data_IF_850637898914
#
_entry.id   IF_850637898914
#
_cell.length_a   1.000
_cell.length_b   1.000
_cell.length_c   1.000
_cell.angle_alpha   90.00
_cell.angle_beta   90.00
_cell.angle_gamma   90.00
#
_symmetry.space_group_name_H-M   'P 1'
#
loop_
_entity.id
_entity.type
_entity.pdbx_description
1 polymer ?
#
# COMPACT_ATOMS: atom_id res chain seq x y z
N UNK A 1 47.99 19.10 9.87
CA UNK A 1 46.95 19.67 10.69
C UNK A 1 45.70 20.29 10.01
N UNK A 2 46.01 20.37 7.97
CA UNK A 2 44.80 20.44 7.03
C UNK A 2 44.21 19.17 6.71
N UNK A 3 44.66 17.97 6.71
CA UNK A 3 44.43 16.62 6.40
C UNK A 3 43.06 16.37 7.91
N UNK A 4 43.47 16.68 8.98
CA UNK A 4 42.76 16.26 10.55
C UNK A 4 41.52 17.45 10.44
N UNK A 5 41.59 18.43 9.96
CA UNK A 5 40.58 19.48 10.02
C UNK A 5 39.53 19.01 8.88
N UNK A 6 39.77 18.96 7.93
CA UNK A 6 38.92 18.44 6.53
C UNK A 6 37.98 17.08 7.19
N UNK A 7 38.91 15.89 7.48
CA UNK A 7 38.26 14.86 8.29
C UNK A 7 36.95 15.14 9.55
N UNK A 8 37.74 15.80 10.36
CA UNK A 8 37.07 16.72 11.31
C UNK A 8 35.66 17.29 11.20
N UNK A 9 35.52 17.92 10.01
CA UNK A 9 34.99 18.66 9.59
C UNK A 9 34.01 17.95 8.73
N UNK A 10 34.22 16.80 7.50
CA UNK A 10 33.64 15.69 7.11
C UNK A 10 32.64 15.21 8.00
N UNK A 11 32.91 14.70 9.13
CA UNK A 11 32.18 14.20 9.87
C UNK A 11 31.36 14.68 11.02
N UNK A 12 31.50 15.98 11.55
CA UNK A 12 30.66 17.11 11.41
C UNK A 12 29.44 17.52 10.48
N UNK A 13 29.54 17.59 9.27
CA UNK A 13 28.59 17.79 8.23
C UNK A 13 27.77 16.60 7.79
N UNK A 14 28.23 15.60 8.14
CA UNK A 14 27.82 13.89 7.87
C UNK A 14 26.64 13.96 9.31
N UNK A 15 27.50 14.23 10.64
CA UNK A 15 26.34 13.87 11.68
C UNK A 15 25.48 15.00 11.60
N UNK A 16 25.24 16.02 10.72
CA UNK A 16 24.21 17.57 11.10
C UNK A 16 23.36 16.88 9.94
N UNK A 17 23.52 15.96 8.83
CA UNK A 17 22.64 15.66 7.76
C UNK A 17 22.59 14.46 8.37
N UNK A 18 22.55 13.50 8.58
CA UNK A 18 22.10 12.54 9.61
C UNK A 18 20.97 13.15 10.67
N UNK A 19 21.03 13.70 11.43
CA UNK A 19 20.41 14.48 12.28
C UNK A 19 18.93 15.49 11.55
N UNK A 20 19.20 15.67 10.44
CA UNK A 20 18.17 16.55 9.87
C UNK A 20 17.30 15.27 9.46
N UNK A 21 18.00 14.36 8.70
CA UNK A 21 17.92 13.24 8.49
C UNK A 21 16.17 12.95 8.96
N UNK A 22 17.08 12.44 10.08
CA UNK A 22 16.20 12.03 11.23
C UNK A 22 14.73 12.71 11.91
N UNK A 23 15.64 13.78 11.93
CA UNK A 23 14.34 14.75 12.14
C UNK A 23 13.03 15.10 11.16
N UNK A 24 13.57 15.39 9.90
CA UNK A 24 12.54 14.86 8.78
C UNK A 24 11.56 13.55 9.15
N UNK A 25 12.59 12.53 8.80
CA UNK A 25 11.71 11.18 9.14
C UNK A 25 10.43 10.91 10.16
N UNK A 26 11.20 12.03 11.45
CA UNK A 26 10.27 11.60 12.43
C UNK A 26 8.80 12.46 12.52
N UNK A 27 8.94 13.95 11.39
CA UNK A 27 8.15 14.52 10.90
C UNK A 27 6.67 13.80 9.72
N UNK A 28 7.85 13.10 9.03
CA UNK A 28 7.06 12.59 8.11
C UNK A 28 6.72 11.05 8.52
N UNK A 29 7.13 10.38 9.32
CA UNK A 29 6.46 9.40 9.92
C UNK A 29 5.35 10.20 11.39
N UNK A 30 5.52 11.06 11.53
CA UNK A 30 4.15 11.22 12.35
C UNK A 30 4.56 10.76 14.12
N UNK A 31 5.63 10.23 14.02
CA UNK A 31 6.22 9.22 15.42
C UNK A 31 5.86 9.97 16.34
N UNK A 32 5.84 11.39 16.60
CA UNK A 32 5.32 12.23 17.33
C UNK A 32 4.04 12.04 17.73
N UNK A 33 2.80 11.54 17.14
CA UNK A 33 1.52 11.86 16.66
C UNK A 33 1.20 11.15 18.06
N UNK A 34 0.50 11.56 19.32
CA UNK A 34 -0.67 11.44 19.71
C UNK A 34 -1.94 10.91 19.44
N UNK A 35 -2.55 9.46 19.32
CA UNK A 35 -4.28 9.69 19.12
C UNK A 35 -5.27 10.17 20.50
N UNK A 36 -5.50 11.18 19.64
CA UNK A 36 -7.11 11.32 20.14
C UNK A 36 -8.19 10.20 20.03
N UNK A 37 -8.71 9.30 21.00
CA UNK A 37 -9.64 8.58 21.10
C UNK A 37 -10.69 9.35 20.53
N UNK A 38 -11.51 8.61 19.79
CA UNK A 38 -12.72 9.01 19.21
C UNK A 38 -13.47 8.07 18.91
N UNK A 39 -14.88 7.68 19.87
CA UNK A 39 -15.35 6.41 20.29
C UNK A 39 -16.99 7.20 19.38
N UNK A 40 -16.93 5.61 18.19
CA UNK A 40 -17.83 5.76 17.64
C UNK A 40 -18.82 4.59 18.41
N UNK A 41 -20.03 4.65 18.35
CA UNK A 41 -21.27 3.86 18.87
C UNK A 41 -21.62 2.66 17.78
N UNK A 42 -21.22 1.80 18.70
CA UNK A 42 -21.84 0.42 17.64
C UNK A 42 -20.39 -0.38 16.61
N UNK A 43 -19.50 -0.12 17.04
CA UNK A 43 -18.75 -0.43 16.73
C UNK A 43 -17.82 -1.90 17.02
N UNK A 44 -18.27 -3.07 15.59
CA UNK A 44 -18.18 -4.51 16.31
C UNK A 44 -16.68 -4.76 14.94
N UNK A 45 -16.45 -6.10 15.70
CA UNK A 45 -15.40 -6.59 14.88
C UNK A 45 -15.76 -7.44 14.24
N UNK A 46 -15.41 -7.22 12.83
CA UNK A 46 -15.52 -8.34 11.84
C UNK A 46 -14.77 -9.73 12.11
N UNK A 47 -15.45 -10.95 12.48
CA UNK A 47 -15.14 -12.73 13.05
C UNK A 47 -14.14 -13.26 11.62
N UNK A 48 -13.05 -13.28 11.78
CA UNK A 48 -12.40 -14.08 10.58
C UNK A 48 -11.33 -13.67 9.75
N UNK A 49 -11.56 -12.27 9.65
CA UNK A 49 -10.50 -11.47 9.29
C UNK A 49 -8.81 -11.20 10.31
N UNK A 50 -8.23 -12.53 10.40
CA UNK A 50 -7.09 -12.07 11.37
C UNK A 50 -5.76 -11.94 10.83
N UNK A 51 -5.48 -11.62 9.74
CA UNK A 51 -4.28 -10.88 9.21
C UNK A 51 -4.11 -10.09 8.14
N UNK A 52 -4.81 -9.08 8.46
CA UNK A 52 -5.21 -7.78 8.02
C UNK A 52 -6.06 -7.74 6.88
N UNK A 53 -6.65 -6.34 6.34
CA UNK A 53 -7.60 -6.02 5.45
C UNK A 53 -7.26 -4.91 4.83
N UNK A 54 -5.82 -4.66 4.27
CA UNK A 54 -5.42 -3.62 4.05
C UNK A 54 -6.31 -2.59 3.00
N UNK A 55 -6.83 -3.15 1.67
CA UNK A 55 -7.79 -2.53 0.97
C UNK A 55 -9.39 -3.33 1.05
N UNK A 56 -9.82 -2.34 0.75
CA UNK A 56 -11.44 -2.57 0.71
C UNK A 56 -12.31 -1.63 -0.53
N UNK A 57 -12.89 -2.69 -1.65
CA UNK A 57 -13.53 -1.88 -2.43
C UNK A 57 -15.16 -1.86 -2.56
N UNK A 58 -16.03 -1.35 -2.62
CA UNK A 58 -17.66 -1.85 -1.99
C UNK A 58 -18.22 -0.93 -4.07
N UNK A 59 -19.18 -2.39 -4.43
CA UNK A 59 -20.07 -1.87 -5.30
C UNK A 59 -21.04 -1.35 -4.81
N UNK A 60 -21.94 -0.69 -5.83
CA UNK A 60 -23.00 0.45 -5.57
C UNK A 60 -24.42 -0.89 -4.96
N UNK A 61 -24.63 -2.13 -5.25
CA UNK A 61 -25.39 -3.05 -4.08
C UNK A 61 -25.03 -3.42 -2.86
N UNK A 62 -23.89 -2.86 -2.19
CA UNK A 62 -23.13 -3.38 -0.77
C UNK A 62 -22.44 -4.14 -0.92
N UNK A 63 -22.22 -4.69 -1.75
CA UNK A 63 -21.41 -6.05 -1.84
C UNK A 63 -19.51 -5.50 -1.80
N UNK A 64 -18.89 -5.83 -0.68
CA UNK A 64 -17.51 -5.04 -0.44
C UNK A 64 -16.62 -6.06 -0.67
N UNK A 65 -15.37 -6.07 -1.38
CA UNK A 65 -14.10 -7.14 -1.85
C UNK A 65 -13.13 -6.40 -0.34
N UNK A 66 -12.22 -7.21 -0.04
CA UNK A 66 -11.29 -7.41 1.33
C UNK A 66 -9.84 -7.78 0.29
N UNK A 67 -8.55 -6.92 0.38
CA UNK A 67 -7.71 -7.62 0.36
C UNK A 67 -7.18 -7.90 1.58
N UNK A 68 -6.49 -9.50 2.02
CA UNK A 68 -6.11 -9.62 3.26
C UNK A 68 -4.60 -10.68 3.12
N UNK A 69 -3.93 -10.54 4.29
CA UNK A 69 -2.81 -11.00 4.68
C UNK A 69 -1.78 -10.50 3.51
N UNK A 70 -1.47 -8.97 2.95
CA UNK A 70 -0.45 -8.98 2.74
C UNK A 70 0.86 -8.83 3.39
N UNK A 71 1.69 -9.60 2.66
CA UNK A 71 3.26 -9.19 3.57
C UNK A 71 4.35 -8.54 2.84
N UNK A 72 4.29 -7.08 3.25
CA UNK A 72 5.06 -6.26 2.75
C UNK A 72 6.15 -6.27 3.26
N UNK A 73 7.38 -5.81 2.76
CA UNK A 73 8.78 -5.78 3.25
C UNK A 73 9.16 -4.77 4.06
N UNK A 74 9.28 -4.85 5.37
CA UNK A 74 9.68 -4.51 6.46
C UNK A 74 8.55 -4.41 7.09
N UNK A 75 7.50 -5.03 7.11
CA UNK A 75 5.71 -4.77 8.08
C UNK A 75 6.08 -6.46 8.79
N UNK A 76 5.48 -6.15 10.16
CA UNK A 76 5.03 -7.36 10.26
C UNK A 76 4.44 -8.54 9.77
N UNK A 77 4.74 -9.77 9.30
CA UNK A 77 3.69 -10.92 8.68
C UNK A 77 3.39 -11.60 10.49
N UNK A 78 1.86 -11.69 10.28
CA UNK A 78 1.29 -12.99 11.07
C UNK A 78 0.75 -14.20 11.03
N UNK A 79 1.10 -14.20 9.50
CA UNK A 79 0.83 -15.37 8.70
C UNK A 79 1.24 -16.24 7.69
N UNK A 80 1.98 -17.31 7.87
CA UNK A 80 2.87 -17.89 6.16
C UNK A 80 1.95 -18.03 5.27
N UNK A 81 0.43 -18.22 5.54
CA UNK A 81 -0.76 -18.24 4.76
C UNK A 81 -0.64 -17.81 3.24
N UNK A 82 -0.95 -18.06 2.47
CA UNK A 82 -1.16 -16.91 1.15
C UNK A 82 -2.44 -16.31 1.28
N UNK A 83 -2.14 -14.73 0.94
CA UNK A 83 -3.29 -13.86 0.99
C UNK A 83 -4.40 -14.51 0.16
N UNK A 84 -5.68 -13.40 0.72
CA UNK A 84 -6.91 -14.07 0.53
C UNK A 84 -8.07 -12.95 -0.24
N UNK A 85 -9.15 -12.98 -1.03
CA UNK A 85 -9.88 -11.91 -1.31
C UNK A 85 -11.27 -12.25 -0.71
N UNK A 86 -11.50 -11.62 0.46
CA UNK A 86 -13.23 -11.88 1.36
C UNK A 86 -14.10 -10.86 0.15
N UNK A 87 -15.10 -11.53 0.56
CA UNK A 87 -16.03 -10.38 0.45
C UNK A 87 -17.38 -10.25 1.74
N UNK A 88 -17.98 -9.11 1.32
CA UNK A 88 -18.69 -8.80 2.92
C UNK A 88 -20.07 -8.63 2.29
N UNK A 89 -21.02 -8.92 2.53
CA UNK A 89 -22.50 -7.54 2.08
C UNK A 89 -22.91 -6.56 3.43
N UNK A 90 -22.59 -5.27 3.26
CA UNK A 90 -22.62 -4.64 3.82
C UNK A 90 -24.13 -4.37 4.32
N UNK A 91 -24.79 -5.50 3.20
CA UNK A 91 -26.83 -4.96 4.09
C UNK A 91 -26.84 -6.05 4.56
N UNK A 92 -26.10 -7.29 4.83
CA UNK A 92 -26.40 -8.12 5.65
C UNK A 92 -26.26 -8.07 6.94
N UNK A 93 -27.64 -8.05 7.85
CA UNK A 93 -27.37 -7.96 9.42
C UNK A 93 -25.85 -8.45 10.17
N UNK A 94 -25.67 -9.95 9.56
CA UNK A 94 -25.30 -11.02 10.21
C UNK A 94 -23.63 -10.32 9.78
N UNK A 95 -23.14 -9.84 8.50
CA UNK A 95 -21.86 -9.56 8.32
C UNK A 95 -20.75 -10.38 8.45
N UNK A 96 -21.54 -11.20 7.81
CA UNK A 96 -20.38 -12.90 7.70
C UNK A 96 -19.79 -12.50 6.33
N UNK A 97 -17.88 -12.46 6.91
CA UNK A 97 -17.02 -12.77 5.62
C UNK A 97 -17.35 -13.84 4.49
N UNK A 98 -16.98 -13.79 3.23
CA UNK A 98 -16.67 -14.76 2.83
C UNK A 98 -15.40 -15.04 1.69
N UNK A 99 -14.36 -15.80 1.62
CA UNK A 99 -13.71 -15.81 0.79
C UNK A 99 -13.86 -16.28 -0.64
N UNK A 100 -13.72 -15.81 -1.09
CA UNK A 100 -13.48 -16.00 -2.89
C UNK A 100 -12.82 -17.14 -3.38
N UNK A 101 -13.74 -17.80 -3.83
CA UNK A 101 -12.98 -18.85 -4.88
C UNK A 101 -12.09 -18.07 -6.64
N UNK A 102 -11.17 -18.44 -6.07
CA UNK A 102 -10.20 -18.00 -7.09
C UNK A 102 -10.17 -19.16 -8.74
N UNK A 103 -10.16 -19.11 -9.45
CA UNK A 103 -10.81 -19.89 -10.66
C UNK A 103 -9.74 -19.32 -11.86
N UNK A 104 -9.30 -20.79 -12.47
CA UNK A 104 -8.31 -20.42 -13.68
C UNK A 104 -6.91 -20.86 -12.92
N UNK A 105 -5.84 -19.89 -13.97
CA UNK A 105 -4.15 -20.31 -14.19
C UNK A 105 -3.69 -19.26 -13.31
N UNK A 106 -3.81 -18.67 -12.09
CA UNK A 106 -3.04 -18.06 -11.10
C UNK A 106 -2.68 -18.76 -10.13
N UNK A 107 -1.34 -18.95 -9.97
CA UNK A 107 -0.28 -19.21 -8.42
C UNK A 107 -0.80 -19.10 -7.27
N UNK A 108 -1.83 -19.52 -6.62
CA UNK A 108 -2.34 -19.01 -5.25
C UNK A 108 -1.08 -19.28 -4.58
N UNK A 109 -0.73 -19.92 -4.66
CA UNK A 109 0.66 -20.19 -2.99
C UNK A 109 1.55 -19.34 -2.94
N UNK A 110 1.63 -18.65 -4.11
CA UNK A 110 2.44 -16.93 -3.86
C UNK A 110 1.23 -15.86 -4.54
N UNK A 111 0.13 -15.48 -3.92
CA UNK A 111 -1.05 -14.57 -4.06
C UNK A 111 -0.69 -14.17 -2.89
N UNK A 112 -0.16 -12.92 -3.12
CA UNK A 112 0.12 -11.62 -1.85
C UNK A 112 -0.84 -10.38 -2.57
N UNK A 113 -1.98 -10.48 -2.03
CA UNK A 113 -3.12 -8.78 -2.74
C UNK A 113 -2.64 -7.90 -1.87
N UNK A 114 -2.28 -6.53 -2.32
CA UNK A 114 -2.50 -5.59 -1.51
C UNK A 114 -3.54 -4.12 -1.96
N UNK A 115 -3.63 -3.18 -2.66
CA UNK A 115 -4.33 -2.60 -3.39
C UNK A 115 -5.05 -3.45 -4.38
N UNK A 116 -6.33 -3.26 -4.56
CA UNK A 116 -7.37 -3.52 -5.08
C UNK A 116 -8.97 -2.09 -5.34
N UNK A 117 -9.25 -2.64 -7.11
CA UNK A 117 -10.25 -1.79 -7.47
C UNK A 117 -10.98 -2.40 -8.29
N UNK A 118 -12.48 -2.08 -8.18
CA UNK A 118 -13.64 -2.49 -9.13
C UNK A 118 -13.62 -1.38 -10.43
N UNK A 119 -14.44 -2.57 -11.55
CA UNK A 119 -14.81 -2.08 -12.69
C UNK A 119 -15.88 -2.76 -13.37
N UNK A 120 -17.00 -1.68 -13.17
CA UNK A 120 -18.09 -2.53 -13.88
C UNK A 120 -18.17 -2.03 -15.27
N UNK A 121 -18.39 -2.75 -16.00
CA UNK A 121 -18.24 -2.79 -18.07
C UNK A 121 -19.50 -1.76 -17.75
N UNK A 122 -20.31 -1.23 -18.67
CA UNK A 122 -21.36 0.03 -19.38
C UNK A 122 -21.65 -0.78 -20.15
N UNK A 123 -20.77 -1.80 -20.92
CA UNK A 123 -21.30 -2.35 -21.79
C UNK A 123 -22.91 -4.01 -21.87
N UNK A 124 -21.92 -4.59 -20.73
CA UNK A 124 -22.31 -5.86 -20.24
C UNK A 124 -22.69 -6.16 -18.92
N UNK A 125 -22.23 -5.23 -18.00
CA UNK A 125 -22.68 -4.96 -16.47
C UNK A 125 -21.57 -5.90 -16.04
N UNK A 126 -20.91 -6.47 -16.86
CA UNK A 126 -19.73 -7.05 -16.10
C UNK A 126 -18.61 -6.95 -15.22
N UNK A 127 -18.74 -7.07 -13.84
CA UNK A 127 -17.45 -6.72 -12.94
C UNK A 127 -16.42 -7.11 -12.70
N UNK A 128 -15.16 -6.12 -13.04
CA UNK A 128 -13.77 -6.63 -12.99
C UNK A 128 -13.45 -6.25 -11.59
N UNK A 129 -12.20 -7.51 -10.90
CA UNK A 129 -11.71 -6.83 -9.98
C UNK A 129 -10.40 -6.98 -10.74
N UNK A 130 -9.65 -5.95 -9.84
CA UNK A 130 -8.42 -5.46 -10.40
C UNK A 130 -7.52 -5.74 -8.95
N UNK A 131 -6.55 -6.44 -8.86
CA UNK A 131 -5.23 -6.58 -7.58
C UNK A 131 -4.00 -6.57 -7.78
N UNK A 132 -3.66 -5.43 -7.02
CA UNK A 132 -2.23 -5.85 -6.82
C UNK A 132 -1.41 -7.25 -6.33
N UNK A 133 -0.81 -7.68 -6.75
CA UNK A 133 -0.06 -8.97 -6.21
C UNK A 133 1.40 -8.96 -6.26
N UNK A 134 1.97 -9.42 -5.33
CA UNK A 134 3.87 -9.54 -4.42
C UNK A 134 4.05 -10.50 -4.45
N UNK A 135 3.72 -11.62 -5.72
CA UNK A 135 4.38 -12.59 -6.45
C UNK A 135 6.09 -12.79 -5.91
N UNK A 136 6.30 -13.78 -4.29
CA UNK A 136 7.86 -13.42 -4.41
C UNK A 136 8.72 -12.22 -4.08
N UNK A 137 7.66 -11.34 -3.96
CA UNK A 137 8.51 -9.91 -3.87
C UNK A 137 8.39 -9.39 -5.02
N UNK A 138 8.02 -9.85 -6.30
CA UNK A 138 7.60 -8.98 -7.26
C UNK A 138 6.09 -7.77 -7.27
N UNK A 139 6.17 -7.21 -8.39
CA UNK A 139 4.81 -6.15 -8.50
C UNK A 139 4.36 -6.76 -9.80
N UNK A 140 3.37 -6.68 -10.30
CA UNK A 140 2.08 -7.19 -11.09
C UNK A 140 0.81 -6.82 -10.70
N UNK A 141 -0.10 -6.54 -11.42
CA UNK A 141 -1.45 -6.54 -10.95
C UNK A 141 -2.54 -7.46 -11.99
N UNK A 142 -3.33 -8.21 -11.02
CA UNK A 142 -3.86 -9.42 -11.79
C UNK A 142 -5.44 -8.72 -11.91
N UNK A 143 -5.67 -9.10 -13.39
CA UNK A 143 -7.26 -8.71 -13.52
C UNK A 143 -8.47 -10.26 -13.14
N UNK A 144 -9.36 -9.83 -12.55
CA UNK A 144 -10.15 -11.03 -12.29
C UNK A 144 -11.64 -10.71 -12.77
N UNK A 145 -12.47 -11.38 -13.21
CA UNK A 145 -13.81 -11.17 -13.94
C UNK A 145 -14.67 -11.64 -12.89
N UNK A 146 -15.66 -11.35 -11.99
CA UNK A 146 -16.35 -11.42 -10.86
C UNK A 146 -17.57 -12.25 -11.14
N UNK A 147 -17.62 -13.34 -10.83
CA UNK A 147 -18.69 -14.61 -11.12
C UNK A 147 -19.59 -14.60 -9.86
N UNK A 148 -20.70 -13.77 -9.76
CA UNK A 148 -21.68 -13.66 -8.53
C UNK A 148 -22.25 -14.84 -8.19
N UNK A 149 -22.64 -15.52 -8.62
CA UNK A 149 -23.53 -16.69 -8.39
C UNK A 149 -23.04 -17.76 -7.91
N UNK A 150 -21.37 -17.77 -8.26
CA UNK A 150 -20.44 -18.35 -7.60
C UNK A 150 -19.38 -18.24 -6.10
N UNK A 151 -19.93 -17.05 -6.14
CA UNK A 151 -18.99 -16.07 -4.97
C UNK A 151 -17.21 -16.22 -5.71
N UNK A 152 -17.08 -16.63 -6.95
CA UNK A 152 -15.73 -16.95 -7.92
C UNK A 152 -15.37 -15.62 -8.10
N UNK A 153 -13.82 -15.22 -8.13
CA UNK A 153 -12.94 -14.79 -9.36
C UNK A 153 -12.47 -15.50 -10.08
N UNK A 154 -12.95 -15.13 -11.68
CA UNK A 154 -12.85 -15.88 -12.36
C UNK A 154 -11.29 -15.21 -13.47
N UNK A 155 -10.26 -15.82 -12.99
CA UNK A 155 -9.04 -15.47 -13.20
C UNK A 155 -8.68 -15.01 -15.35
N UNK A 156 -8.13 -13.83 -15.34
CA UNK A 156 -8.19 -13.29 -16.60
C UNK A 156 -6.48 -13.15 -17.36
N UNK A 157 -6.05 -12.21 -16.80
CA UNK A 157 -4.40 -11.89 -16.92
C UNK A 157 -3.81 -11.45 -15.47
N UNK A 158 -2.49 -11.32 -15.81
CA UNK A 158 -1.26 -11.05 -15.03
C UNK A 158 -1.30 -9.62 -15.94
N UNK A 159 -1.01 -8.27 -15.55
CA UNK A 159 -0.77 -7.03 -16.22
C UNK A 159 1.02 -7.04 -15.15
N UNK A 160 2.14 -7.05 -16.61
CA UNK A 160 3.30 -6.81 -15.84
C UNK A 160 3.84 -5.84 -16.93
N UNK A 161 4.76 -4.44 -16.54
CA UNK A 161 5.00 -3.63 -17.18
C UNK A 161 6.63 -3.06 -16.10
N UNK A 162 7.76 -2.36 -16.83
CA UNK A 162 8.77 -2.01 -16.42
C UNK A 162 8.25 -0.70 -15.43
N UNK A 163 7.76 0.11 -16.05
CA UNK A 163 6.57 0.99 -15.15
C UNK A 163 5.92 0.80 -13.69
N UNK A 164 5.71 -0.37 -13.52
CA UNK A 164 4.67 -1.24 -12.88
C UNK A 164 5.71 -2.01 -11.75
N UNK A 165 6.97 -1.30 -11.49
CA UNK A 165 7.63 -1.60 -10.48
C UNK A 165 7.95 -1.57 -9.26
N UNK A 166 6.66 -1.02 -8.37
CA UNK A 166 6.61 -0.85 -6.91
C UNK A 166 5.35 -1.13 -6.99
N UNK A 167 4.38 -1.31 -7.45
CA UNK A 167 2.65 -0.28 -7.20
C UNK A 167 2.11 -0.74 -5.65
N UNK A 168 1.43 -0.18 -5.06
CA UNK A 168 0.86 -0.10 -4.01
C UNK A 168 -0.50 -0.08 -4.32
N UNK A 169 -1.11 0.58 -4.73
CA UNK A 169 -2.63 1.18 -4.91
C UNK A 169 -2.98 1.02 -6.73
N UNK A 170 -4.31 0.47 -6.68
CA UNK A 170 -4.97 1.04 -8.54
C UNK A 170 -6.00 1.94 -8.50
N UNK A 171 -6.49 2.17 -9.50
CA UNK A 171 -7.81 2.87 -9.80
C UNK A 171 -7.95 2.54 -11.53
N UNK A 172 -9.01 1.30 -11.23
CA UNK A 172 -9.84 1.16 -12.63
C UNK A 172 -10.61 1.88 -13.64
N UNK A 173 -10.13 1.87 -14.59
CA UNK A 173 -10.92 2.89 -15.74
C UNK A 173 -11.26 2.15 -16.73
N UNK A 174 -11.01 1.33 -16.98
CA UNK A 174 -11.62 0.78 -17.91
C UNK A 174 -11.22 -1.43 -17.62
N UNK A 175 -11.81 -2.11 -18.79
CA UNK A 175 -11.74 -3.81 -18.43
C UNK A 175 -10.29 -4.30 -18.41
N UNK A 176 -9.22 -3.34 -18.65
CA UNK A 176 -7.82 -3.57 -18.99
C UNK A 176 -6.93 -2.38 -18.85
N UNK A 177 -7.63 -1.05 -17.88
CA UNK A 177 -7.24 -0.06 -17.73
C UNK A 177 -7.15 0.74 -16.75
N UNK A 178 -5.97 1.18 -15.94
CA UNK A 178 -6.41 2.23 -14.56
C UNK A 178 -4.73 2.69 -14.65
N UNK A 179 -5.02 3.70 -13.60
CA UNK A 179 -3.98 4.37 -12.91
C UNK A 179 -3.00 3.53 -11.56
N UNK A 180 -2.13 3.81 -11.27
CA UNK A 180 -1.43 2.50 -10.23
C UNK A 180 -0.13 3.91 -10.00
N UNK A 181 -0.10 3.58 -8.86
CA UNK A 181 0.57 4.64 -7.53
C UNK A 181 2.08 3.45 -7.44
N UNK A 182 3.26 4.01 -7.93
CA UNK A 182 3.82 3.06 -7.25
C UNK A 182 4.73 3.80 -5.77
N UNK A 183 5.21 2.56 -5.00
CA UNK A 183 5.34 3.51 -3.94
C UNK A 183 6.54 3.41 -3.27
N UNK A 184 7.65 3.13 -4.15
CA UNK A 184 9.01 3.22 -4.11
C UNK A 184 9.25 3.15 -5.30
N UNK A 185 10.32 4.04 -5.69
CA UNK A 185 11.57 4.13 -6.97
C UNK A 185 12.18 2.75 -7.13
N UNK A 186 12.89 2.30 -6.07
CA UNK A 186 13.96 0.99 -6.01
C UNK A 186 12.80 0.13 -5.94
N UNK A 187 13.58 -1.09 -6.35
CA UNK A 187 13.08 -2.64 -6.14
C UNK A 187 13.50 -3.45 -4.93
N UNK A 188 15.17 -3.13 -4.83
CA UNK A 188 15.53 -3.40 -4.33
C UNK A 188 14.94 -3.16 -2.78
N UNK A 189 15.11 -4.43 -1.67
CA UNK A 189 14.87 -4.69 -0.48
C UNK A 189 15.75 -3.26 0.19
N UNK A 190 17.04 -3.22 0.46
CA UNK A 190 17.82 -2.14 1.15
C UNK A 190 17.03 -1.19 0.90
N UNK A 191 17.64 -0.43 -0.58
CA UNK A 191 17.10 1.10 -1.06
C UNK A 191 16.01 1.40 -1.01
N UNK A 192 14.45 0.46 -0.74
CA UNK A 192 13.69 0.76 -0.28
C UNK A 192 13.39 1.79 1.15
N UNK A 193 14.34 1.26 1.95
CA UNK A 193 14.53 1.62 3.24
C UNK A 193 15.06 2.88 3.36
N UNK A 194 16.31 2.99 2.45
CA UNK A 194 16.93 4.42 1.88
C UNK A 194 16.22 5.42 1.56
N UNK A 195 15.57 4.66 0.26
CA UNK A 195 14.43 5.88 0.21
C UNK A 195 13.79 7.02 0.38
N UNK A 196 13.21 6.33 1.56
CA UNK A 196 11.80 7.36 2.82
C UNK A 196 12.89 8.22 3.77
N UNK A 197 14.45 7.35 3.95
CA UNK A 197 15.02 7.80 5.10
C UNK A 197 15.75 8.84 4.11
N UNK A 198 15.76 9.14 3.01
CA UNK A 198 16.58 10.15 2.18
C UNK A 198 15.49 11.08 1.60
N UNK A 199 14.29 10.46 1.99
CA UNK A 199 12.95 11.65 1.53
C UNK A 199 13.42 12.44 0.15
N UNK A 200 13.82 11.03 -0.66
CA UNK A 200 14.02 11.02 -2.27
C UNK A 200 12.35 11.08 -2.89
N UNK A 201 11.70 12.66 -3.60
CA UNK A 201 10.31 12.40 -4.03
C UNK A 201 10.41 11.22 -5.45
N UNK A 202 10.78 10.04 -5.66
CA UNK A 202 11.26 9.54 -6.68
C UNK A 202 10.21 8.58 -7.16
N UNK A 203 8.72 8.93 -5.88
CA UNK A 203 7.65 7.69 -6.57
C UNK A 203 6.75 8.55 -7.90
N UNK A 204 5.72 7.65 -8.25
CA UNK A 204 4.93 8.06 -9.44
C UNK A 204 3.49 7.55 -9.14
N UNK A 205 3.21 7.49 -10.26
CA UNK A 205 1.88 7.43 -10.54
C UNK A 205 2.19 7.25 -12.47
N UNK A 206 1.01 5.86 -12.86
CA UNK A 206 1.60 5.49 -13.92
C UNK A 206 0.14 5.20 -14.39
N UNK A 207 -0.32 5.44 -15.89
CA UNK A 207 -1.39 5.13 -16.39
C UNK A 207 -0.92 3.68 -17.40
N UNK A 208 -2.11 2.75 -17.49
CA UNK A 208 -1.84 1.58 -18.04
C UNK A 208 -3.05 1.74 -18.94
N UNK A 209 -2.84 1.07 -20.22
CA UNK A 209 -3.69 0.18 -21.11
C UNK A 209 -3.04 -0.37 -21.67
N UNK A 210 -3.70 -1.62 -22.38
CA UNK A 210 -2.95 -2.49 -23.66
C UNK A 210 -1.92 -1.74 -24.89
N UNK A 211 -2.48 -0.19 -24.80
CA UNK A 211 -1.93 0.39 -26.35
C UNK A 211 -1.15 1.66 -25.74
N UNK A 212 -0.94 1.74 -24.28
CA UNK A 212 -0.05 3.32 -23.89
C UNK A 212 0.23 2.65 -22.65
N UNK A 213 1.51 2.57 -21.82
CA UNK A 213 2.19 2.50 -20.66
C UNK A 213 2.40 4.20 -20.32
N UNK A 214 2.42 4.57 -19.50
CA UNK A 214 3.22 5.89 -19.08
C UNK A 214 2.80 6.64 -17.66
N UNK A 215 4.49 7.12 -17.00
CA UNK A 215 3.94 8.11 -16.10
C UNK A 215 3.33 9.12 -16.31
N UNK A 216 2.44 9.16 -15.55
CA UNK A 216 1.14 10.43 -15.81
C UNK A 216 1.26 11.33 -14.47
N UNK A 217 2.54 10.94 -13.68
CA UNK A 217 2.43 11.99 -12.57
C UNK A 217 3.79 11.11 -11.94
N UNK A 218 4.51 12.32 -11.04
CA UNK A 218 5.77 12.57 -10.41
C UNK A 218 6.00 13.42 -9.07
N UNK A 219 7.36 13.00 -8.47
CA UNK A 219 7.64 13.55 -7.40
C UNK A 219 7.20 13.67 -6.23
N UNK A 220 6.49 12.04 -5.64
CA UNK A 220 6.03 11.73 -4.44
C UNK A 220 6.89 11.00 -3.32
N UNK A 221 6.63 11.26 -2.37
CA UNK A 221 7.90 10.25 -1.43
C UNK A 221 7.46 9.17 -1.14
N UNK A 222 6.03 8.85 -1.02
CA UNK A 222 5.32 7.68 -0.86
C UNK A 222 4.06 7.80 -1.48
N UNK A 223 3.96 7.27 -2.88
CA UNK A 223 2.84 7.20 -3.56
C UNK A 223 1.91 6.04 -3.37
N UNK A 224 0.60 5.92 -2.61
CA UNK A 224 -0.35 5.03 -1.95
C UNK A 224 -1.55 4.95 -2.38
N UNK A 225 -2.60 5.26 -1.59
CA UNK A 225 -4.23 4.99 -2.42
C UNK A 225 -4.25 5.59 -3.68
N UNK A 226 -5.03 5.39 -4.44
CA UNK A 226 -5.31 6.22 -5.71
C UNK A 226 -6.82 6.08 -6.06
N UNK A 227 -7.70 6.80 -5.82
CA UNK A 227 -8.72 6.92 -6.61
C UNK A 227 -9.30 8.06 -7.32
N UNK A 228 -11.08 7.78 -8.13
CA UNK A 228 -11.27 8.57 -9.27
C UNK A 228 -12.63 9.49 -8.64
N UNK A 229 -13.12 10.62 -9.03
CA UNK A 229 -13.89 11.24 -8.29
C UNK A 229 -14.89 10.56 -9.44
N UNK A 230 -16.56 10.42 -8.97
CA UNK A 230 -17.28 9.90 -9.79
C UNK A 230 -17.67 10.47 -10.93
N UNK A 231 -17.78 11.60 -11.46
CA UNK A 231 -18.04 12.04 -12.39
C UNK A 231 -16.40 11.98 -13.73
N UNK A 232 -15.51 10.81 -13.08
CA UNK A 232 -14.55 10.45 -13.49
C UNK A 232 -13.22 11.88 -14.28
N UNK A 233 -13.67 12.86 -13.70
CA UNK A 233 -13.01 14.26 -13.75
C UNK A 233 -11.66 14.33 -13.25
N UNK A 234 -11.62 13.70 -12.03
CA UNK A 234 -10.64 14.36 -11.31
C UNK A 234 -10.14 13.02 -10.44
N UNK A 235 -8.59 12.61 -11.12
CA UNK A 235 -7.62 11.33 -10.02
C UNK A 235 -7.49 12.13 -8.41
N UNK A 236 -7.38 11.38 -7.40
CA UNK A 236 -7.07 11.88 -6.18
C UNK A 236 -6.10 10.65 -6.01
N UNK A 237 -5.16 11.01 -5.00
CA UNK A 237 -4.11 9.90 -4.51
C UNK A 237 -3.74 10.50 -3.37
N UNK A 238 -3.33 9.17 -2.13
CA UNK A 238 -2.97 9.46 -1.08
C UNK A 238 -1.14 9.81 -0.83
N UNK A 239 -1.07 10.22 -0.18
CA UNK A 239 0.76 10.18 -0.02
C UNK A 239 0.60 9.36 1.62
N UNK A 240 1.42 8.64 1.91
CA UNK A 240 1.64 7.69 3.71
C UNK A 240 2.15 9.03 4.45
N UNK A 241 2.76 9.80 3.97
CA UNK A 241 3.37 10.58 5.18
C UNK A 241 3.13 11.68 5.04
N UNK A 242 2.02 12.53 4.16
CA UNK A 242 1.51 14.19 4.69
C UNK A 242 0.17 13.77 4.65
N UNK A 243 -0.32 14.25 5.72
CA UNK A 243 -1.54 14.65 5.94
C UNK A 243 -2.08 15.40 4.78
N UNK A 244 -3.82 14.71 4.00
CA UNK A 244 -4.23 14.99 2.92
C UNK A 244 -4.32 17.00 2.78
N UNK A 245 -3.20 17.76 2.44
CA UNK A 245 -3.35 19.30 2.50
C UNK A 245 -4.15 20.03 1.48
N UNK A 246 -4.97 18.66 0.70
CA UNK A 246 -5.75 19.47 -0.18
C UNK A 246 -6.80 18.97 -0.38
N UNK A 247 -8.05 19.31 1.00
CA UNK A 247 -8.92 19.15 1.14
C UNK A 247 -9.76 20.04 0.05
N UNK A 248 -9.90 18.93 -1.24
CA UNK A 248 -11.19 19.45 -1.76
C UNK A 248 -12.68 19.57 -1.51
N UNK A 249 -13.36 20.47 -0.82
CA UNK A 249 -14.48 19.18 -0.40
C UNK A 249 -15.19 18.82 -1.27
N UNK A 250 -15.24 17.56 -0.50
CA UNK A 250 -15.64 15.94 -1.16
C UNK A 250 -16.36 15.59 0.25
N UNK A 251 -17.70 15.80 0.29
CA UNK A 251 -18.60 15.11 1.03
C UNK A 251 -18.20 13.42 1.52
N UNK A 252 -17.76 13.67 2.58
CA UNK A 252 -16.88 12.05 3.23
C UNK A 252 -18.43 10.88 2.92
N UNK A 253 -17.98 10.11 1.61
CA UNK A 253 -18.46 8.86 1.66
C UNK A 253 -17.47 7.68 1.18
N UNK A 254 -16.81 6.97 2.12
CA UNK A 254 -15.90 6.12 2.11
C UNK A 254 -14.17 6.69 3.26
N UNK A 255 -14.13 5.01 3.69
CA UNK A 255 -12.64 6.00 4.80
C UNK A 255 -11.68 5.32 4.40
N UNK A 256 -10.55 5.46 4.23
CA UNK A 256 -9.07 5.09 5.06
C UNK A 256 -8.06 5.24 5.91
N UNK A 257 -8.30 4.79 6.79
CA UNK A 257 -7.72 5.23 8.00
C UNK A 257 -6.98 4.02 9.18
N UNK A 258 -6.06 3.64 8.26
CA UNK A 258 -5.24 2.48 9.27
C UNK A 258 -3.72 2.51 8.81
N UNK A 259 -2.64 3.36 9.40
CA UNK A 259 -1.36 3.76 9.33
C UNK A 259 -0.50 3.86 10.54
N UNK A 260 -1.21 4.08 11.90
CA UNK A 260 -0.37 4.37 12.91
C UNK A 260 0.22 3.04 13.33
N UNK A 261 0.40 2.08 13.25
CA UNK A 261 1.40 1.08 13.28
C UNK A 261 3.23 1.01 12.81
N UNK A 262 2.76 1.08 11.55
CA UNK A 262 3.75 1.50 10.65
C UNK A 262 5.17 2.38 10.88
N UNK A 263 4.53 3.40 11.57
CA UNK A 263 5.48 4.35 11.89
C UNK A 263 6.85 3.49 13.04
N UNK A 264 6.22 3.12 14.24
CA UNK A 264 7.17 2.62 14.91
C UNK A 264 8.38 1.40 14.58
N UNK A 265 7.94 0.56 14.07
CA UNK A 265 8.45 -0.57 13.65
C UNK A 265 9.29 -0.21 12.53
N UNK A 266 9.16 0.96 11.85
CA UNK A 266 10.23 1.67 10.80
C UNK A 266 11.16 1.98 11.33
N UNK A 267 11.13 2.72 12.57
CA UNK A 267 12.30 3.65 12.91
C UNK A 267 13.42 2.39 13.75
N UNK A 268 12.34 1.80 14.16
CA UNK A 268 13.70 0.61 15.15
C UNK A 268 14.54 -0.49 14.04
N UNK A 269 13.38 -0.50 12.80
CA UNK A 269 14.53 -1.28 11.55
C UNK A 269 15.59 -0.39 11.51
N UNK A 270 15.19 0.72 11.22
CA UNK A 270 16.24 1.88 10.70
C UNK A 270 17.38 1.87 11.67
N UNK A 271 16.83 2.16 12.51
CA UNK A 271 17.99 2.34 13.78
C UNK A 271 18.90 0.63 13.96
N UNK A 272 18.02 -0.45 13.71
CA UNK A 272 19.13 -1.79 13.71
C UNK A 272 19.91 -2.01 12.35
N UNK A 273 19.16 -1.06 10.95
CA UNK A 273 20.28 -1.12 10.39
C UNK A 273 20.98 -0.17 10.14
N UNK A 274 21.42 0.99 10.91
CA UNK A 274 22.47 1.78 11.44
C UNK A 274 23.43 1.59 11.98
N UNK A 275 22.82 0.21 12.98
CA UNK A 275 23.80 0.26 14.00
C UNK A 275 24.64 -1.26 13.59
N UNK A 276 23.97 -1.62 12.44
CA UNK A 276 24.80 -3.14 11.43
C UNK A 276 25.39 -2.35 11.02
N UNK A 277 25.07 -1.08 9.82
CA UNK A 277 25.83 -0.78 9.14
C UNK A 277 27.51 -0.22 10.06
N UNK A 278 27.15 0.75 11.26
CA UNK A 278 28.45 0.90 11.68
C UNK A 278 29.07 0.20 12.83
N UNK A 279 28.80 -0.97 12.47
CA UNK A 279 29.89 -2.16 13.36
C UNK A 279 29.50 -1.97 14.93
N UNK A 280 27.89 -1.31 15.43
CA UNK A 280 28.04 -1.25 16.57
C UNK A 280 26.77 -2.55 17.07
N UNK A 281 26.93 -3.51 18.04
CA UNK A 281 26.58 -4.38 18.82
C UNK A 281 25.37 -3.19 19.82
N UNK A 282 24.30 -4.01 19.47
CA UNK A 282 23.33 -3.74 20.78
C UNK A 282 22.93 -4.77 21.30
N UNK A 283 22.97 -4.61 23.10
CA UNK A 283 22.42 -5.67 23.89
C UNK A 283 21.31 -5.69 23.96
N UNK A 284 20.19 -6.58 24.03
CA UNK A 284 18.56 -6.56 23.95
C UNK A 284 18.08 -5.27 24.21
N UNK A 285 16.97 -5.52 23.11
CA UNK A 285 15.86 -4.53 23.40
C UNK A 285 15.10 -5.46 23.06
N UNK A 286 14.39 -6.52 24.14
CA UNK A 286 13.45 -7.59 23.73
C UNK A 286 11.72 -6.90 23.35
N UNK A 287 11.42 -7.34 22.85
CA UNK A 287 9.80 -7.03 22.35
C UNK A 287 9.21 -7.23 23.43
N UNK A 288 7.78 -6.51 23.57
CA UNK A 288 7.13 -6.44 24.40
C UNK A 288 6.16 -7.98 23.72
N UNK A 289 5.78 -8.43 24.61
CA UNK A 289 4.91 -9.68 24.17
C UNK A 289 3.31 -8.92 23.88
#
# INVERSE_FOLDING_TARGET
MGKLAVLSLSVAALAVLIGERLITLRHLSLSYRELTQNYLPNCHHIEGIEYGAEDITVLENGLAFLSTGLKYPGLPSYSDDSGKIYTLNLLDSKMKIKTMNIKGDLDKDSFNPHGISLYTDDKDGAVYLFVVNHPQGNSQVEIFRFVEDENALQYIKTIKHELLHNVNDIVAVGTESFYATNDHYFTNGILKFVEPFLSLPWCDVVYYSPQTVQVVAGGFLIANGINISPDKRRLTWGHCVTTLRWTVNLEIYGWAATQTVLNVYFMIQMIHLVLRLSGLRTSSLKSPR
#
